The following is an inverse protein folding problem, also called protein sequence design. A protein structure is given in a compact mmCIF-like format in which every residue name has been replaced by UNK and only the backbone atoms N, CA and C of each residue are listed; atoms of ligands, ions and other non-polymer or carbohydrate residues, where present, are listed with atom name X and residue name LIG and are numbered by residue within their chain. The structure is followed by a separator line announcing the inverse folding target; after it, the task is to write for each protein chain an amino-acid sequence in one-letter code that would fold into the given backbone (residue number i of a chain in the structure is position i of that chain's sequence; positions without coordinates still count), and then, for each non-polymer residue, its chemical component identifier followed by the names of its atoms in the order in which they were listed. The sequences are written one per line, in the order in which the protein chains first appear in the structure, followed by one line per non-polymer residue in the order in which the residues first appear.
data_IF_062920832607
#
_entry.id   IF_062920832607
#
_cell.length_a   1.000
_cell.length_b   1.000
_cell.length_c   1.000
_cell.angle_alpha   90.00
_cell.angle_beta   90.00
_cell.angle_gamma   90.00
#
_symmetry.space_group_name_H-M   'P 1'
#
loop_
_entity.id
_entity.type
_entity.pdbx_description
1 polymer ?
#
# COMPACT_ATOMS: atom_id res chain seq x y z
N UNK A 1 -1.38 -2.70 8.12
CA UNK A 1 -0.61 -1.74 7.72
C UNK A 1 -1.27 -0.24 8.40
N UNK A 2 -1.94 0.26 7.93
CA UNK A 2 -2.52 1.75 8.02
C UNK A 2 -2.50 1.91 9.57
N UNK A 3 -3.12 1.35 10.45
CA UNK A 3 -3.11 1.22 11.70
C UNK A 3 -2.10 1.00 12.46
N UNK A 4 -1.42 0.41 12.08
CA UNK A 4 -0.10 -0.61 12.79
C UNK A 4 1.13 0.55 12.59
N UNK A 5 0.82 1.53 11.15
CA UNK A 5 1.69 2.63 11.25
C UNK A 5 1.85 3.80 11.53
N UNK A 6 0.53 3.66 12.56
CA UNK A 6 -0.10 5.05 13.47
C UNK A 6 -0.97 6.09 12.39
N UNK A 7 -1.08 5.86 11.28
CA UNK A 7 -1.64 7.20 10.03
C UNK A 7 -3.20 6.72 10.16
N UNK A 8 -3.82 5.43 10.80
CA UNK A 8 -4.81 5.91 10.91
C UNK A 8 -5.62 4.99 12.50
N UNK A 9 -6.54 5.53 12.58
CA UNK A 9 -7.81 4.70 13.68
C UNK A 9 -8.36 4.07 13.37
N UNK A 10 -8.97 2.72 13.73
CA UNK A 10 -10.27 1.89 13.58
C UNK A 10 -11.29 2.81 14.24
N UNK A 11 -12.50 3.18 14.00
CA UNK A 11 -13.32 3.64 14.94
C UNK A 11 -14.86 2.46 14.64
N UNK A 12 -14.86 1.98 14.01
CA UNK A 12 -15.88 1.64 13.29
C UNK A 12 -17.01 2.13 12.47
N UNK A 13 -18.81 1.65 12.28
CA UNK A 13 -19.25 2.81 12.06
C UNK A 13 -20.11 3.05 12.59
N UNK A 14 -20.51 3.35 14.33
CA UNK A 14 -21.50 4.43 15.12
C UNK A 14 -20.78 5.82 14.44
N UNK A 15 -21.81 6.55 14.62
CA UNK A 15 -21.82 7.75 14.29
C UNK A 15 -21.68 8.71 15.49
N UNK A 16 -21.52 8.75 16.38
CA UNK A 16 -21.06 9.24 17.26
C UNK A 16 -19.75 8.72 17.82
N UNK A 17 -19.01 7.96 17.65
CA UNK A 17 -17.68 7.26 17.91
C UNK A 17 -17.20 8.15 16.51
N UNK A 18 -17.43 7.82 15.69
CA UNK A 18 -17.24 8.75 14.39
C UNK A 18 -16.79 10.15 14.62
N UNK A 19 -17.90 10.79 15.50
CA UNK A 19 -17.39 12.37 15.58
C UNK A 19 -16.76 12.79 16.78
N UNK A 20 -16.82 11.72 18.02
CA UNK A 20 -16.48 12.13 19.25
C UNK A 20 -14.56 11.92 18.59
N UNK A 21 -14.36 10.84 17.34
CA UNK A 21 -12.80 10.38 17.40
C UNK A 21 -11.88 11.30 16.32
N UNK A 22 -13.18 11.87 15.62
CA UNK A 22 -12.70 13.36 14.37
C UNK A 22 -12.47 14.47 15.24
N UNK A 23 -13.57 14.62 16.55
CA UNK A 23 -13.19 15.96 16.85
C UNK A 23 -12.62 15.96 18.11
N UNK A 24 -12.13 14.87 18.93
CA UNK A 24 -10.38 14.35 19.35
C UNK A 24 -9.43 14.80 18.77
N UNK A 25 -9.28 13.94 17.58
CA UNK A 25 -8.39 14.26 16.96
C UNK A 25 -7.92 15.93 16.06
N UNK A 26 -8.88 16.73 15.75
CA UNK A 26 -8.99 18.17 15.41
C UNK A 26 -8.37 18.82 16.47
N UNK A 27 -8.91 18.56 17.45
CA UNK A 27 -8.42 18.86 19.47
C UNK A 27 -7.00 19.01 19.70
N UNK A 28 -6.34 17.98 19.10
CA UNK A 28 -5.18 17.55 19.65
C UNK A 28 -4.00 17.35 18.04
N UNK A 29 -3.99 18.78 17.93
CA UNK A 29 -2.75 19.10 16.76
C UNK A 29 -1.33 18.10 16.80
N UNK A 30 -0.93 17.89 17.64
CA UNK A 30 0.12 16.81 18.02
C UNK A 30 -0.35 15.78 17.25
N UNK A 31 -1.41 14.52 17.66
CA UNK A 31 -1.64 13.54 17.03
C UNK A 31 -2.31 13.76 15.61
N UNK A 32 -2.39 14.80 15.20
CA UNK A 32 -3.13 15.03 13.96
C UNK A 32 -1.37 14.90 12.79
N UNK A 33 -0.28 15.39 13.35
CA UNK A 33 0.72 15.74 13.13
C UNK A 33 1.66 14.24 12.45
N UNK A 34 1.34 13.53 14.11
CA UNK A 34 2.00 12.49 13.53
C UNK A 34 1.32 11.23 12.92
N UNK A 35 0.04 11.46 12.81
CA UNK A 35 -0.91 10.90 11.89
C UNK A 35 -0.36 11.24 10.66
N UNK A 36 -0.17 12.28 10.39
CA UNK A 36 -0.18 12.95 9.20
C UNK A 36 1.30 12.43 8.03
N UNK A 37 2.46 12.07 9.24
CA UNK A 37 4.12 11.49 8.75
C UNK A 37 3.72 10.86 7.76
N UNK A 38 4.71 11.40 6.41
CA UNK A 38 4.97 10.04 5.78
C UNK A 38 5.57 8.68 6.23
N UNK A 39 4.58 8.13 5.64
CA UNK A 39 5.31 5.92 6.02
C UNK A 39 4.19 5.70 4.83
N UNK A 40 5.00 5.32 3.49
CA UNK A 40 4.60 5.00 2.58
C UNK A 40 4.28 2.83 2.83
N UNK A 41 3.41 2.45 3.74
CA UNK A 41 3.13 1.27 3.98
C UNK A 41 2.69 -0.03 2.92
N UNK A 42 2.14 0.91 2.23
CA UNK A 42 0.74 0.42 1.04
C UNK A 42 1.36 0.50 -0.61
N UNK A 43 2.97 1.39 -0.29
CA UNK A 43 3.91 1.30 -1.57
C UNK A 43 4.07 2.76 -1.72
N UNK A 44 5.25 2.92 -2.49
CA UNK A 44 5.74 4.25 -3.28
C UNK A 44 5.20 4.91 -4.41
N UNK A 45 4.21 4.39 -4.86
CA UNK A 45 3.65 4.81 -6.40
C UNK A 45 4.44 3.90 -7.32
N UNK A 46 5.27 3.19 -7.70
CA UNK A 46 5.94 2.57 -8.02
C UNK A 46 5.37 0.61 -8.46
N UNK A 47 4.61 0.58 -8.27
CA UNK A 47 3.91 -0.93 -7.99
C UNK A 47 3.94 -1.26 -9.52
N UNK A 48 2.51 -0.76 -10.12
CA UNK A 48 2.86 -0.40 -11.97
C UNK A 48 3.50 -0.73 -12.82
N UNK A 49 4.82 0.35 -12.75
CA UNK A 49 5.85 -0.07 -13.34
C UNK A 49 6.78 -1.17 -13.09
N UNK A 50 7.12 -2.05 -11.99
CA UNK A 50 7.68 -2.95 -11.50
C UNK A 50 6.73 -4.09 -11.68
N UNK A 51 5.06 -4.35 -11.79
CA UNK A 51 4.52 -5.42 -12.28
C UNK A 51 4.65 -5.58 -13.77
N UNK A 52 4.61 -4.28 -14.61
CA UNK A 52 4.91 -4.64 -15.97
C UNK A 52 6.66 -4.93 -15.88
N UNK A 53 7.27 -4.84 -15.70
CA UNK A 53 8.44 -5.37 -15.67
C UNK A 53 8.78 -7.29 -15.29
N UNK A 54 8.04 -7.16 -14.31
CA UNK A 54 7.84 -8.48 -14.03
C UNK A 54 7.15 -9.94 -14.89
N UNK A 55 6.26 -9.09 -14.94
CA UNK A 55 5.32 -9.43 -16.75
C UNK A 55 6.44 -10.08 -17.94
N UNK A 56 7.26 -8.48 -18.52
CA UNK A 56 7.76 -8.64 -19.84
C UNK A 56 9.19 -9.54 -19.40
N UNK A 57 9.74 -9.48 -18.25
CA UNK A 57 10.82 -10.59 -17.94
C UNK A 57 9.91 -11.93 -18.19
N UNK A 58 8.86 -12.48 -17.32
CA UNK A 58 7.99 -13.78 -17.31
C UNK A 58 8.12 -14.05 -19.08
N UNK A 59 7.34 -13.35 -19.74
CA UNK A 59 7.33 -13.94 -21.12
C UNK A 59 8.26 -13.74 -21.91
N UNK A 60 9.30 -13.19 -21.74
CA UNK A 60 10.61 -13.19 -22.66
C UNK A 60 11.53 -14.77 -21.84
N UNK A 61 11.46 -15.09 -20.78
CA UNK A 61 11.77 -16.50 -20.39
C UNK A 61 10.75 -17.53 -20.71
N UNK A 62 9.81 -17.22 -21.11
CA UNK A 62 8.80 -18.38 -21.70
C UNK A 62 9.01 -18.44 -23.08
N UNK A 63 9.60 -17.37 -24.07
CA UNK A 63 9.76 -17.62 -25.56
C UNK A 63 11.09 -18.31 -25.41
N UNK A 64 12.30 -17.72 -24.55
CA UNK A 64 13.52 -18.27 -24.96
C UNK A 64 13.25 -19.81 -24.67
N UNK A 65 12.78 -20.57 -23.62
CA UNK A 65 12.15 -21.88 -23.36
C UNK A 65 11.55 -22.58 -24.60
N UNK A 66 10.53 -22.14 -24.95
CA UNK A 66 10.07 -22.63 -26.17
C UNK A 66 10.65 -22.24 -27.21
N UNK A 67 11.46 -21.84 -27.44
CA UNK A 67 12.61 -21.78 -28.69
C UNK A 67 13.88 -23.09 -28.64
N UNK A 68 13.90 -23.42 -26.63
CA UNK A 68 14.96 -24.40 -26.87
C UNK A 68 14.68 -25.37 -27.94
N UNK A 69 15.84 -26.39 -28.19
CA UNK A 69 15.27 -27.27 -29.02
C UNK A 69 15.49 -28.32 -28.18
N UNK A 70 14.94 -29.36 -28.62
CA UNK A 70 14.52 -30.48 -27.61
C UNK A 70 16.09 -31.51 -28.01
N UNK A 71 17.03 -31.52 -27.24
CA UNK A 71 18.37 -32.57 -27.07
C UNK A 71 17.87 -33.98 -27.11
N UNK A 72 18.33 -33.87 -28.08
CA UNK A 72 18.57 -35.75 -28.78
C UNK A 72 19.37 -36.70 -27.98
#
# INVERSE_FOLDING_TARGET
EGVASGKAILVGTDPARIIDAVTSLLAHRAALVAMATPRFPFGDGQSAPRIAALVLAWLDAQAEDTRRPLSA
#
